data_IF_990931783632
#
_entry.id   IF_990931783632
#
_cell.length_a   1.000
_cell.length_b   1.000
_cell.length_c   1.000
_cell.angle_alpha   90.00
_cell.angle_beta   90.00
_cell.angle_gamma   90.00
#
_symmetry.space_group_name_H-M   'P 1'
#
loop_
_entity.id
_entity.type
_entity.pdbx_description
1 polymer ?
#
# COMPACT_ATOMS: atom_id res chain seq x y z
N UNK A 1 -19.47 -24.58 9.63
CA UNK A 1 -18.22 -24.71 9.13
C UNK A 1 -18.40 -23.47 8.52
N UNK A 2 -18.26 -22.10 8.52
CA UNK A 2 -18.23 -21.05 7.41
C UNK A 2 -16.30 -19.87 7.39
N UNK A 3 -16.18 -20.38 5.92
CA UNK A 3 -14.81 -19.58 5.70
C UNK A 3 -14.36 -18.84 6.02
N UNK A 4 -13.13 -18.31 6.52
CA UNK A 4 -13.13 -16.77 7.29
C UNK A 4 -12.48 -16.29 5.72
N UNK A 5 -12.86 -15.85 4.74
CA UNK A 5 -11.90 -15.20 3.33
C UNK A 5 -12.93 -14.43 3.01
N UNK A 6 -14.33 -13.63 3.62
CA UNK A 6 -14.64 -12.96 2.80
C UNK A 6 -14.62 -11.42 3.57
N UNK A 7 -14.19 -11.05 4.61
CA UNK A 7 -14.07 -9.63 4.90
C UNK A 7 -13.11 -8.91 5.32
N UNK A 8 -11.82 -9.40 5.12
CA UNK A 8 -10.46 -8.70 4.75
C UNK A 8 -10.43 -8.06 3.46
N UNK A 9 -10.80 -8.42 2.31
CA UNK A 9 -10.86 -7.88 1.08
C UNK A 9 -11.37 -6.61 0.74
N UNK A 10 -12.56 -6.20 1.78
CA UNK A 10 -13.32 -5.24 1.39
C UNK A 10 -12.65 -3.41 1.85
N UNK A 11 -11.83 -3.86 3.31
CA UNK A 11 -11.09 -2.95 3.50
C UNK A 11 -10.42 -2.47 2.61
N UNK A 12 -9.37 -2.63 1.96
CA UNK A 12 -8.17 -1.92 0.78
C UNK A 12 -8.51 -1.97 -0.28
N UNK A 13 -9.43 -2.04 -0.95
CA UNK A 13 -10.67 -1.51 -2.00
C UNK A 13 -11.13 -0.13 -1.91
N UNK A 14 -11.35 0.19 -0.54
CA UNK A 14 -12.16 1.22 -0.61
C UNK A 14 -11.34 2.89 -0.22
N UNK A 15 -10.24 2.59 0.13
CA UNK A 15 -9.49 3.83 0.87
C UNK A 15 -9.36 4.42 -0.55
N UNK A 16 -9.26 4.35 -2.34
CA UNK A 16 -8.65 4.97 -3.16
C UNK A 16 -9.63 5.30 -4.36
N UNK A 17 -11.11 4.47 -3.83
CA UNK A 17 -12.05 4.75 -4.89
C UNK A 17 -13.20 5.77 -3.98
N UNK A 18 -13.41 6.38 -4.70
CA UNK A 18 -14.54 7.93 -4.34
C UNK A 18 -15.46 7.43 -3.17
N UNK A 19 -16.46 8.23 -2.31
CA UNK A 19 -17.09 7.45 -1.54
C UNK A 19 -17.86 6.91 -1.91
N UNK A 20 -18.40 5.26 -1.22
CA UNK A 20 -18.91 4.50 -1.13
C UNK A 20 -20.44 5.00 -1.23
N UNK A 21 -21.37 4.83 -2.09
CA UNK A 21 -22.31 5.59 -2.48
C UNK A 21 -23.38 4.54 -2.05
N UNK A 22 -22.68 2.90 -0.99
CA UNK A 22 -24.17 2.15 -0.37
C UNK A 22 -23.54 2.50 1.21
N UNK A 23 -22.84 2.94 1.62
CA UNK A 23 -22.11 3.39 3.24
C UNK A 23 -23.84 3.77 3.37
N UNK A 24 -24.17 3.21 4.67
CA UNK A 24 -25.19 3.78 5.40
C UNK A 24 -25.31 5.03 5.67
N UNK A 25 -26.67 5.94 5.54
CA UNK A 25 -26.48 7.01 6.04
C UNK A 25 -26.53 7.44 7.49
N UNK A 26 -25.40 8.35 8.34
CA UNK A 26 -25.17 8.99 9.30
C UNK A 26 -26.08 9.59 9.90
N UNK A 27 -27.19 9.68 10.65
CA UNK A 27 -28.44 10.36 11.33
C UNK A 27 -28.15 11.10 12.32
N UNK A 28 -27.89 10.17 13.20
CA UNK A 28 -27.45 10.06 14.53
C UNK A 28 -26.20 10.29 15.21
N UNK A 29 -25.56 11.01 16.24
CA UNK A 29 -24.57 10.44 16.88
C UNK A 29 -24.55 8.93 17.76
N UNK A 30 -25.03 8.11 17.75
CA UNK A 30 -25.66 6.35 18.14
C UNK A 30 -24.62 6.08 17.03
N UNK A 31 -25.21 6.89 15.38
CA UNK A 31 -24.57 5.65 14.51
C UNK A 31 -23.11 5.86 14.44
N UNK A 32 -22.85 7.22 14.45
CA UNK A 32 -21.05 7.66 14.91
C UNK A 32 -20.62 6.40 15.63
N UNK A 33 -21.09 6.38 16.69
CA UNK A 33 -20.39 5.65 18.23
C UNK A 33 -20.64 4.11 17.80
N UNK A 34 -21.86 3.51 17.46
CA UNK A 34 -21.42 2.39 16.48
C UNK A 34 -20.93 1.89 15.47
N UNK A 35 -20.47 2.61 14.58
CA UNK A 35 -19.87 2.72 13.61
C UNK A 35 -18.29 2.48 14.15
N UNK A 36 -17.98 3.21 15.25
CA UNK A 36 -16.48 3.12 15.50
C UNK A 36 -16.64 2.18 16.63
N UNK A 37 -17.60 1.50 17.24
CA UNK A 37 -17.49 0.47 18.24
C UNK A 37 -17.59 -1.27 17.04
N UNK A 38 -18.30 -1.03 15.81
CA UNK A 38 -18.17 -2.05 14.82
C UNK A 38 -16.27 -2.43 14.29
N UNK A 39 -15.45 -1.38 14.57
CA UNK A 39 -14.58 -1.68 14.46
C UNK A 39 -13.67 -2.64 15.75
N UNK A 40 -13.91 -2.55 16.70
CA UNK A 40 -13.28 -2.78 17.96
C UNK A 40 -13.42 -4.33 18.04
N UNK A 41 -12.19 -5.38 18.04
CA UNK A 41 -12.04 -6.31 17.98
C UNK A 41 -11.03 -6.89 19.67
N UNK A 42 -11.59 -8.18 20.15
CA UNK A 42 -11.47 -9.07 21.40
C UNK A 42 -9.23 -8.76 20.84
N UNK A 43 -8.88 -8.87 21.85
CA UNK A 43 -7.42 -8.76 22.12
C UNK A 43 -6.74 -10.20 21.13
N UNK A 44 -7.32 -11.25 21.57
CA UNK A 44 -6.93 -12.33 20.66
C UNK A 44 -6.85 -11.96 18.83
N UNK A 45 -7.74 -11.09 18.66
CA UNK A 45 -7.66 -10.79 16.99
C UNK A 45 -6.97 -9.72 16.93
N UNK A 46 -6.10 -8.86 17.67
CA UNK A 46 -5.21 -7.48 17.20
C UNK A 46 -4.02 -7.95 16.61
N UNK A 47 -4.17 -6.78 15.64
CA UNK A 47 -3.17 -7.28 14.53
C UNK A 47 -2.08 -5.93 14.22
N UNK A 48 -1.47 -6.02 13.91
CA UNK A 48 -0.52 -4.89 13.71
C UNK A 48 -0.22 -4.71 11.98
N UNK A 49 -0.92 -3.53 11.60
CA UNK A 49 -0.59 -3.16 9.87
C UNK A 49 0.54 -2.19 10.04
N UNK A 50 1.66 -2.64 9.04
CA UNK A 50 2.11 -1.55 9.45
C UNK A 50 2.13 -0.67 7.66
N UNK A 51 2.60 0.66 7.55
CA UNK A 51 2.19 1.60 6.52
C UNK A 51 3.66 2.03 6.37
N UNK A 52 4.55 1.99 4.95
CA UNK A 52 5.86 2.25 4.87
C UNK A 52 5.87 3.00 4.34
N UNK A 53 6.03 4.36 4.17
CA UNK A 53 6.36 5.28 2.96
C UNK A 53 7.59 5.73 2.95
N UNK A 54 7.80 5.97 1.34
CA UNK A 54 9.05 5.93 0.45
C UNK A 54 8.64 7.26 -0.31
N UNK A 55 9.74 8.33 -0.24
CA UNK A 55 9.91 8.90 -1.74
C UNK A 55 10.61 8.14 -2.59
N UNK A 56 10.78 8.33 -3.90
CA UNK A 56 11.39 7.86 -4.86
C UNK A 56 12.56 9.18 -5.70
N UNK A 57 13.58 8.65 -6.03
CA UNK A 57 14.53 9.67 -6.48
C UNK A 57 15.22 9.09 -7.61
N UNK A 58 16.13 9.66 -8.37
CA UNK A 58 17.32 9.26 -8.97
C UNK A 58 18.38 9.89 -8.37
N UNK A 59 19.68 9.52 -8.60
CA UNK A 59 20.89 10.42 -7.97
C UNK A 59 21.81 11.16 -9.23
N UNK A 60 21.43 10.83 -10.74
CA UNK A 60 22.01 11.23 -11.52
C UNK A 60 21.68 11.82 -12.62
N UNK A 61 21.13 12.74 -12.74
CA UNK A 61 20.99 13.71 -11.71
C UNK A 61 19.58 13.73 -10.98
N UNK A 62 20.15 14.30 -9.58
CA UNK A 62 19.41 13.96 -8.48
C UNK A 62 17.82 14.87 -8.51
N UNK A 63 16.70 13.93 -8.88
CA UNK A 63 15.77 14.61 -9.49
C UNK A 63 14.73 13.88 -8.79
N UNK A 64 13.22 14.06 -8.72
CA UNK A 64 12.39 12.85 -8.53
C UNK A 64 12.03 12.07 -9.39
N UNK A 65 11.29 10.64 -9.56
CA UNK A 65 11.28 10.01 -10.30
C UNK A 65 10.03 10.33 -11.11
N UNK A 66 10.02 10.34 -12.32
CA UNK A 66 8.59 10.50 -13.61
C UNK A 66 7.86 9.36 -12.79
N UNK A 67 6.62 9.69 -13.18
CA UNK A 67 5.18 8.15 -13.29
C UNK A 67 5.83 7.77 -14.80
N UNK A 68 6.48 7.94 -15.66
CA UNK A 68 6.23 7.61 -17.05
C UNK A 68 7.72 7.49 -17.14
N UNK A 69 7.72 7.04 -18.61
CA UNK A 69 9.24 6.27 -19.02
C UNK A 69 10.14 5.11 -18.69
N UNK A 70 11.10 4.67 -19.10
CA UNK A 70 11.37 3.35 -18.81
C UNK A 70 11.94 3.22 -17.69
N UNK A 71 12.73 4.33 -16.93
CA UNK A 71 12.86 4.46 -15.57
C UNK A 71 12.16 5.15 -14.62
N UNK A 72 10.50 4.92 -14.85
CA UNK A 72 9.62 5.66 -14.18
C UNK A 72 9.21 4.78 -13.20
N UNK A 73 8.10 5.25 -12.44
CA UNK A 73 7.10 4.93 -11.41
C UNK A 73 6.55 3.24 -12.13
N UNK A 74 5.82 3.68 -12.97
CA UNK A 74 4.95 2.54 -13.75
C UNK A 74 6.29 1.38 -13.92
N UNK A 75 7.62 1.27 -15.06
CA UNK A 75 8.16 0.59 -14.83
C UNK A 75 8.91 -0.11 -14.14
N UNK A 76 8.90 0.30 -12.44
CA UNK A 76 8.92 0.03 -11.03
C UNK A 76 7.69 -1.09 -10.85
N UNK A 77 6.71 -0.13 -10.58
CA UNK A 77 5.61 -1.01 -10.25
C UNK A 77 5.88 -2.44 -11.43
N UNK A 78 5.64 -2.10 -12.46
CA UNK A 78 5.68 -3.39 -13.44
C UNK A 78 6.81 -4.88 -13.44
N UNK A 79 8.09 -3.99 -12.83
CA UNK A 79 9.45 -4.94 -12.71
C UNK A 79 8.50 -5.84 -11.05
N UNK A 80 8.26 -4.75 -10.27
CA UNK A 80 7.70 -5.42 -9.11
C UNK A 80 7.08 -6.63 -9.14
N UNK A 81 5.72 -6.05 -9.78
CA UNK A 81 4.67 -7.48 -10.70
C UNK A 81 5.46 -8.68 -11.05
N UNK A 82 6.18 -8.63 -11.80
CA UNK A 82 6.46 -9.54 -12.50
C UNK A 82 7.66 -10.15 -11.67
N UNK A 83 8.05 -9.65 -10.36
CA UNK A 83 9.07 -10.56 -9.53
C UNK A 83 8.09 -11.57 -8.62
N UNK A 84 6.72 -10.87 -8.28
CA UNK A 84 6.25 -11.06 -6.80
C UNK A 84 4.82 -11.74 -7.40
N UNK A 85 4.37 -11.88 -8.50
CA UNK A 85 2.80 -11.83 -9.04
C UNK A 85 2.34 -11.42 -8.29
N UNK A 86 2.07 -10.04 -7.83
CA UNK A 86 0.97 -9.23 -7.26
C UNK A 86 -0.09 -8.74 -8.59
N UNK A 87 -0.77 -8.34 -8.33
CA UNK A 87 -1.48 -7.83 -9.36
C UNK A 87 -2.09 -6.86 -9.18
N UNK A 88 -1.94 -5.69 -9.91
CA UNK A 88 -1.88 -3.87 -10.10
C UNK A 88 -3.49 -3.95 -10.21
N UNK A 89 -3.57 -2.48 -9.25
CA UNK A 89 -4.63 -2.22 -9.54
C UNK A 89 -4.53 -0.34 -10.42
N UNK A 90 -5.29 -0.18 -10.73
CA UNK A 90 -5.82 0.91 -11.41
C UNK A 90 -6.55 2.21 -10.74
N UNK A 91 -6.08 3.42 -11.12
CA UNK A 91 -7.18 4.43 -11.62
C UNK A 91 -6.86 4.85 -13.00
N UNK A 92 -8.41 4.71 -14.11
CA UNK A 92 -7.93 4.44 -15.11
C UNK A 92 -7.19 3.73 -16.03
N UNK A 93 -6.20 4.35 -16.84
CA UNK A 93 -5.08 3.22 -17.26
C UNK A 93 -3.85 3.50 -16.21
N UNK A 94 -3.78 3.91 -15.78
CA UNK A 94 -2.86 4.24 -15.18
C UNK A 94 -2.47 3.35 -13.80
N UNK A 95 -1.77 2.13 -13.82
CA UNK A 95 -1.37 0.71 -12.45
C UNK A 95 -0.91 2.02 -11.21
N UNK A 96 -1.52 2.28 -10.15
CA UNK A 96 -1.07 3.01 -8.84
C UNK A 96 -1.04 2.29 -7.63
N UNK A 97 -0.63 0.69 -7.68
CA UNK A 97 -0.66 -0.38 -6.68
C UNK A 97 -0.52 -1.59 -7.10
N UNK A 98 0.41 -2.14 -6.31
CA UNK A 98 0.12 -3.43 -6.33
C UNK A 98 -0.70 -4.22 -5.56
N UNK A 99 -1.54 -5.44 -5.33
CA UNK A 99 -2.11 -6.26 -4.20
C UNK A 99 -1.90 -7.35 -4.05
N UNK A 100 -1.55 -8.08 -2.72
CA UNK A 100 -0.79 -9.00 -2.56
C UNK A 100 -2.31 -10.24 -2.05
N UNK A 101 -3.70 -10.73 -2.85
CA UNK A 101 -4.71 -11.39 -2.58
C UNK A 101 -4.39 -12.49 -1.21
N UNK A 102 -3.35 -13.02 -1.32
CA UNK A 102 -2.57 -14.08 -0.09
C UNK A 102 -2.86 -13.13 1.32
N UNK A 103 -2.06 -11.99 1.37
CA UNK A 103 -1.98 -11.61 2.61
C UNK A 103 -2.70 -10.74 3.19
N UNK A 104 -3.09 -9.93 2.24
CA UNK A 104 -4.21 -8.66 2.54
C UNK A 104 -3.04 -7.64 2.24
N UNK A 105 -1.85 -7.35 1.74
CA UNK A 105 -0.96 -6.55 2.08
C UNK A 105 -0.80 -6.21 0.50
N UNK A 106 -0.25 -4.59 0.33
CA UNK A 106 0.05 -4.38 -1.11
C UNK A 106 1.16 -3.15 -1.44
N UNK A 107 1.19 -2.44 -2.19
CA UNK A 107 2.53 -1.27 -2.36
C UNK A 107 0.87 -0.75 -3.55
N UNK A 108 1.01 1.17 -3.07
CA UNK A 108 0.36 1.88 -3.21
C UNK A 108 1.34 3.24 -3.75
N UNK A 109 0.43 4.07 -4.43
CA UNK A 109 1.05 5.14 -4.65
C UNK A 109 0.06 5.97 -4.24
N UNK A 110 0.48 6.98 -2.90
CA UNK A 110 0.10 8.09 -2.29
C UNK A 110 0.20 9.47 -2.66
N UNK A 111 -0.73 10.35 -2.65
CA UNK A 111 -0.59 11.39 -3.06
C UNK A 111 0.86 12.39 -2.73
N UNK A 112 1.36 13.09 -3.84
CA UNK A 112 3.00 13.30 -4.11
C UNK A 112 3.61 12.59 -4.31
N UNK A 113 3.41 11.16 -4.86
CA UNK A 113 3.99 9.99 -5.37
C UNK A 113 4.79 9.19 -4.31
N UNK A 114 4.32 9.18 -2.98
CA UNK A 114 5.30 8.60 -2.27
C UNK A 114 4.96 7.31 -2.61
N UNK A 115 5.92 5.77 -2.39
CA UNK A 115 5.81 4.73 -2.91
C UNK A 115 5.48 3.64 -1.54
N UNK A 116 4.48 3.62 -1.01
CA UNK A 116 3.92 2.92 0.18
C UNK A 116 3.97 1.32 0.07
N UNK A 117 4.44 0.84 1.51
CA UNK A 117 3.93 -0.67 1.93
C UNK A 117 2.86 -0.24 2.22
N UNK A 118 1.34 -0.98 2.30
CA UNK A 118 0.41 -1.02 3.06
C UNK A 118 0.71 -2.49 3.28
N UNK A 119 1.30 -2.70 4.65
CA UNK A 119 1.45 -3.79 5.31
C UNK A 119 0.16 -5.16 5.51
N UNK A 120 0.40 -6.20 5.44
CA UNK A 120 -0.78 -7.21 5.91
C UNK A 120 -0.65 -7.22 7.24
N UNK A 121 -1.64 -7.34 8.23
CA UNK A 121 -2.08 -7.95 9.53
C UNK A 121 -1.44 -9.15 9.88
N UNK A 122 -0.41 -8.25 10.72
CA UNK A 122 0.58 -9.09 11.13
C UNK A 122 0.34 -9.43 12.41
N UNK A 123 0.95 -10.48 13.27
CA UNK A 123 0.29 -10.95 14.75
C UNK A 123 1.30 -9.63 15.78
N UNK A 124 2.47 -9.88 15.46
CA UNK A 124 3.48 -8.97 16.11
C UNK A 124 4.87 -8.29 15.28
N UNK A 125 5.09 -7.26 16.09
CA UNK A 125 6.49 -6.60 15.37
C UNK A 125 7.89 -7.47 14.72
N UNK A 126 7.84 -8.40 14.75
CA UNK A 126 8.46 -9.54 14.14
C UNK A 126 8.16 -9.74 12.96
N UNK A 127 6.96 -10.43 12.62
CA UNK A 127 6.20 -10.58 11.82
C UNK A 127 6.35 -9.01 10.50
N UNK A 128 5.78 -8.23 11.33
CA UNK A 128 6.05 -6.43 10.52
C UNK A 128 7.62 -6.54 10.03
N UNK A 129 8.64 -6.60 10.94
CA UNK A 129 9.79 -6.32 10.31
C UNK A 129 10.65 -7.45 9.02
N UNK A 130 9.73 -8.60 9.35
CA UNK A 130 10.35 -9.63 8.12
C UNK A 130 9.38 -9.55 6.90
N UNK A 131 8.55 -8.90 6.87
CA UNK A 131 7.35 -7.92 5.46
C UNK A 131 8.05 -7.09 5.20
N UNK A 132 8.46 -5.65 6.52
CA UNK A 132 9.26 -5.19 5.34
C UNK A 132 10.48 -5.06 4.74
N UNK A 133 11.33 -6.00 5.62
CA UNK A 133 12.89 -6.43 5.08
C UNK A 133 12.80 -7.16 3.39
N UNK A 134 11.82 -7.91 3.47
CA UNK A 134 11.06 -8.73 2.40
C UNK A 134 10.86 -7.92 1.14
N UNK A 135 10.15 -6.67 1.48
CA UNK A 135 9.27 -5.62 0.62
C UNK A 135 10.91 -4.50 0.22
N UNK A 136 11.47 -4.28 1.15
CA UNK A 136 12.60 -3.53 0.37
C UNK A 136 13.61 -4.18 -0.25
N UNK A 137 13.85 -5.23 -0.39
CA UNK A 137 14.81 -6.21 -1.07
C UNK A 137 14.76 -6.20 -2.55
N UNK A 138 12.72 -6.69 -2.03
CA UNK A 138 12.38 -7.07 -4.06
C UNK A 138 12.63 -5.24 -4.17
N UNK A 139 11.88 -4.41 -3.91
CA UNK A 139 12.10 -3.35 -4.15
C UNK A 139 13.22 -2.35 -4.64
N UNK A 140 14.53 -2.58 -3.77
CA UNK A 140 15.75 -2.12 -4.65
C UNK A 140 16.70 -3.22 -5.54
N UNK A 141 15.96 -4.31 -5.21
CA UNK A 141 16.55 -5.62 -6.62
C UNK A 141 15.71 -4.69 -7.80
N UNK A 142 14.79 -4.73 -7.86
CA UNK A 142 14.02 -4.10 -9.10
C UNK A 142 13.91 -2.38 -9.44
N UNK A 143 14.58 -1.76 -8.51
CA UNK A 143 14.67 -0.52 -8.92
C UNK A 143 16.24 -0.07 -8.87
N UNK A 144 17.59 -1.08 -8.96
CA UNK A 144 18.62 -0.87 -8.92
C UNK A 144 19.22 -0.66 -10.50
N UNK A 145 18.15 -1.65 -11.39
CA UNK A 145 18.76 -1.04 -13.19
C UNK A 145 18.04 0.02 -13.67
N UNK A 146 17.13 0.59 -12.60
CA UNK A 146 16.23 1.81 -13.10
C UNK A 146 16.85 3.33 -12.74
N UNK A 147 17.95 3.06 -12.07
CA UNK A 147 18.36 4.56 -10.67
C UNK A 147 17.55 5.01 -10.17
N UNK A 148 16.46 4.06 -9.54
CA UNK A 148 15.43 4.36 -8.35
C UNK A 148 16.24 4.10 -6.93
N UNK A 149 16.07 4.99 -6.28
CA UNK A 149 16.50 4.89 -4.70
C UNK A 149 15.09 5.76 -4.20
N UNK A 150 15.10 5.10 -2.71
CA UNK A 150 13.91 5.11 -1.94
C UNK A 150 14.83 5.91 -0.38
N UNK A 151 13.57 7.08 -0.37
CA UNK A 151 13.95 7.65 1.10
C UNK A 151 12.99 7.97 2.03
N UNK A 152 13.12 7.56 2.98
CA UNK A 152 11.96 7.66 4.07
C UNK A 152 11.84 9.39 4.90
N UNK A 153 10.75 10.04 4.61
CA UNK A 153 10.76 10.83 5.27
C UNK A 153 9.18 11.56 4.88
N UNK A 154 8.74 11.96 6.09
CA UNK A 154 6.91 12.34 5.66
C UNK A 154 7.19 13.50 4.23
N UNK A 155 8.08 14.53 4.21
CA UNK A 155 7.51 15.23 3.10
C UNK A 155 8.85 15.40 2.05
N UNK A 156 8.54 15.27 0.58
CA UNK A 156 9.87 15.74 -0.44
C UNK A 156 10.65 16.63 -0.24
N UNK A 157 12.21 16.16 -0.25
CA UNK A 157 13.17 17.34 -0.15
C UNK A 157 13.71 17.97 -1.01
N UNK A 158 12.58 17.21 -2.43
CA UNK A 158 13.16 17.61 -3.76
C UNK A 158 11.64 18.96 -4.27
N UNK A 159 11.73 19.84 -5.22
CA UNK A 159 10.98 20.60 -5.24
C UNK A 159 10.73 21.11 -7.32
#
# INVERSE_FOLDING_TARGET
>A
MFAPHSIVCLYLGNLMAGADTSSPLIESRADLIEAMERGCKPEAEWRIGTEHEKHVFHTNPLRPVAYEGENGIRALLAGIEKKTGWHPFYDGENPIGLRNDEVAGGISLEPGGQFELSGAPMADVHGTASELEEHMRVARKVAAPLDIHFLGLGVTPLW
#
